data_IF_820743905933
#
_entry.id   IF_820743905933
#
_cell.length_a   1.000
_cell.length_b   1.000
_cell.length_c   1.000
_cell.angle_alpha   90.00
_cell.angle_beta   90.00
_cell.angle_gamma   90.00
#
_symmetry.space_group_name_H-M   'P 1'
#
loop_
_entity.id
_entity.type
_entity.pdbx_description
1 polymer ?
#
# COMPACT_ATOMS: atom_id res chain seq x y z
N UNK A 1 13.11 1.54 -3.90
CA UNK A 1 13.89 2.67 -4.04
C UNK A 1 14.65 3.31 -3.05
N UNK A 2 15.24 4.01 -2.52
CA UNK A 2 15.44 4.33 -1.38
C UNK A 2 15.69 6.02 -2.08
N UNK A 3 15.05 6.73 -1.75
CA UNK A 3 15.06 8.27 -1.86
C UNK A 3 16.40 8.81 -0.68
N UNK A 4 16.73 10.15 -1.30
CA UNK A 4 17.70 10.70 -0.15
C UNK A 4 16.67 12.15 -0.08
N UNK A 5 16.56 12.55 1.17
CA UNK A 5 15.72 13.85 1.21
C UNK A 5 16.13 15.21 0.32
N UNK A 6 17.43 15.40 0.56
CA UNK A 6 17.90 16.36 -0.70
C UNK A 6 17.49 16.68 -1.84
N UNK A 7 17.11 15.06 -2.57
CA UNK A 7 17.15 15.76 -3.77
C UNK A 7 15.07 15.30 -3.94
N UNK A 8 14.50 15.34 -3.15
CA UNK A 8 13.32 15.14 -2.88
C UNK A 8 12.79 17.48 -2.78
N UNK A 9 13.70 17.76 -1.33
CA UNK A 9 13.71 19.07 -1.04
C UNK A 9 14.35 19.76 -2.13
N UNK A 10 15.33 19.44 -2.90
CA UNK A 10 15.40 19.90 -4.05
C UNK A 10 14.47 20.13 -5.46
N UNK A 11 13.31 19.57 -5.11
CA UNK A 11 12.04 19.30 -6.29
C UNK A 11 12.90 18.86 -7.29
N UNK A 12 13.30 18.47 -7.56
CA UNK A 12 13.78 17.00 -8.48
C UNK A 12 12.35 16.40 -9.32
N UNK A 13 12.07 17.09 -10.63
CA UNK A 13 11.09 16.25 -11.01
C UNK A 13 10.48 14.87 -11.20
N UNK A 14 11.84 14.42 -11.51
CA UNK A 14 11.49 12.91 -11.48
C UNK A 14 11.16 11.81 -10.56
N UNK A 15 12.30 12.61 -9.50
CA UNK A 15 12.33 11.73 -8.30
C UNK A 15 10.61 12.36 -7.36
N UNK A 16 9.88 14.01 -7.81
CA UNK A 16 8.36 13.98 -7.01
C UNK A 16 7.78 13.22 -8.10
N UNK A 17 7.57 12.92 -9.20
CA UNK A 17 6.87 12.00 -9.85
C UNK A 17 6.81 10.62 -9.23
N UNK A 18 7.80 10.07 -9.66
CA UNK A 18 7.58 8.70 -8.80
C UNK A 18 7.57 8.53 -7.28
N UNK A 19 7.71 9.77 -6.43
CA UNK A 19 6.93 9.89 -5.05
C UNK A 19 5.32 9.69 -5.06
N UNK A 20 5.09 10.85 -6.29
CA UNK A 20 3.39 10.81 -5.86
C UNK A 20 2.84 9.89 -6.66
N UNK A 21 3.51 9.10 -7.26
CA UNK A 21 2.67 8.26 -8.14
C UNK A 21 2.94 7.21 -7.68
N UNK A 22 4.01 6.84 -6.36
CA UNK A 22 4.68 5.67 -6.45
C UNK A 22 2.83 4.72 -5.43
N UNK A 23 3.04 3.34 -5.71
CA UNK A 23 1.89 2.95 -4.46
C UNK A 23 1.90 3.11 -3.00
N UNK A 24 3.21 2.57 -2.42
CA UNK A 24 3.37 2.78 -0.99
C UNK A 24 4.38 3.90 -0.66
N UNK A 25 4.75 4.47 -0.19
CA UNK A 25 5.80 5.83 0.66
C UNK A 25 5.78 5.19 1.87
N UNK A 26 7.39 5.10 1.64
CA UNK A 26 7.88 4.65 3.04
C UNK A 26 8.54 5.79 3.39
N UNK A 27 8.26 6.93 5.05
CA UNK A 27 8.45 7.70 4.93
C UNK A 27 9.71 8.11 6.69
N UNK A 28 10.77 8.86 6.71
CA UNK A 28 11.18 8.70 8.14
C UNK A 28 11.16 10.04 8.78
N UNK A 29 10.98 9.91 9.72
CA UNK A 29 10.28 11.26 10.44
C UNK A 29 11.55 11.41 11.44
N UNK A 30 12.42 10.32 11.95
CA UNK A 30 13.39 10.93 12.62
C UNK A 30 13.69 12.52 13.00
N UNK A 31 14.24 12.66 11.66
CA UNK A 31 15.09 14.20 12.00
C UNK A 31 13.99 15.47 11.47
N UNK A 32 13.53 15.96 12.80
CA UNK A 32 12.93 17.46 13.18
C UNK A 32 12.29 18.02 12.04
N UNK A 33 13.85 18.60 11.45
CA UNK A 33 14.30 20.07 10.14
C UNK A 33 13.36 19.34 9.00
N UNK A 34 13.05 18.10 8.59
CA UNK A 34 12.38 17.51 7.53
C UNK A 34 11.14 17.06 7.93
N UNK A 35 10.78 16.88 8.63
CA UNK A 35 8.89 16.86 9.53
C UNK A 35 8.21 17.78 8.77
N UNK A 36 8.29 19.00 8.54
CA UNK A 36 7.08 19.83 8.01
C UNK A 36 7.48 19.65 6.23
N UNK A 37 8.75 19.64 5.61
CA UNK A 37 8.16 19.19 4.38
C UNK A 37 7.92 17.62 4.20
N UNK A 38 8.27 17.33 4.63
CA UNK A 38 7.44 15.52 4.39
C UNK A 38 5.76 15.34 4.95
N UNK A 39 5.62 16.24 5.49
CA UNK A 39 4.30 16.49 6.09
C UNK A 39 3.83 17.08 4.60
N UNK A 40 3.94 18.03 4.21
CA UNK A 40 3.50 18.84 2.56
C UNK A 40 3.62 17.69 1.88
N UNK A 41 4.86 16.92 1.57
CA UNK A 41 4.69 15.94 0.64
C UNK A 41 3.51 14.91 0.05
N UNK A 42 3.54 14.91 1.70
CA UNK A 42 2.08 12.97 2.05
C UNK A 42 1.07 14.06 1.99
N UNK A 43 0.58 15.19 2.53
CA UNK A 43 -0.63 16.05 2.19
C UNK A 43 -0.53 16.06 0.87
N UNK A 44 0.04 16.04 -0.47
CA UNK A 44 0.00 16.42 -1.89
C UNK A 44 -0.52 15.13 -2.02
N UNK A 45 0.44 13.64 -1.87
CA UNK A 45 0.16 12.40 -1.65
C UNK A 45 -1.03 11.98 -1.82
N UNK A 46 -1.97 12.62 -0.25
CA UNK A 46 -3.08 12.30 -0.04
C UNK A 46 -4.14 12.73 -0.93
N UNK A 47 -4.00 14.31 -1.46
CA UNK A 47 -4.81 15.01 -2.34
C UNK A 47 -5.16 14.03 -3.99
N UNK A 48 -4.11 13.18 -4.23
CA UNK A 48 -3.83 12.49 -5.42
C UNK A 48 -4.83 11.09 -4.98
N UNK A 49 -4.95 10.66 -3.43
CA UNK A 49 -6.04 9.84 -3.43
C UNK A 49 -4.69 8.15 -3.21
N UNK A 50 -3.30 8.53 -3.08
CA UNK A 50 -2.75 7.95 -2.68
C UNK A 50 -2.45 7.56 -0.82
N UNK A 51 -3.17 6.89 -0.68
CA UNK A 51 -3.55 6.19 1.10
C UNK A 51 -3.17 5.49 1.37
N UNK A 52 -1.61 4.94 0.94
CA UNK A 52 -0.30 3.95 1.29
C UNK A 52 0.78 4.87 1.84
N UNK A 53 0.83 5.70 3.34
CA UNK A 53 1.84 6.28 3.00
C UNK A 53 2.05 5.48 4.56
N UNK A 54 3.66 5.11 4.97
CA UNK A 54 3.70 4.60 6.43
C UNK A 54 4.82 5.47 7.05
N UNK A 55 4.81 5.83 8.07
CA UNK A 55 5.60 6.59 8.72
C UNK A 55 6.53 6.07 9.57
N UNK A 56 8.09 6.14 9.97
CA UNK A 56 8.78 5.70 10.26
C UNK A 56 9.61 6.80 11.47
N UNK A 57 9.69 6.33 12.37
CA UNK A 57 10.03 7.34 13.75
C UNK A 57 10.23 6.63 14.44
N UNK A 58 12.01 7.03 15.06
CA UNK A 58 13.25 6.59 16.24
C UNK A 58 12.55 7.16 17.45
N UNK A 59 12.04 6.30 18.56
CA UNK A 59 11.61 6.51 19.51
C UNK A 59 12.37 6.62 21.01
N UNK A 60 13.04 8.11 20.64
CA UNK A 60 13.70 8.65 21.39
C UNK A 60 12.86 9.07 22.75
N UNK A 61 11.78 9.28 22.89
CA UNK A 61 10.98 9.62 24.00
C UNK A 61 9.37 9.19 23.58
N UNK A 62 8.98 8.62 24.53
CA UNK A 62 7.91 7.72 24.02
C UNK A 62 6.40 8.92 24.04
N UNK A 63 6.86 9.90 25.05
CA UNK A 63 5.69 11.24 25.18
C UNK A 63 5.22 11.46 23.77
N UNK A 64 6.66 12.24 23.07
CA UNK A 64 6.69 12.82 21.66
C UNK A 64 6.22 11.87 20.65
N UNK A 65 6.93 10.28 20.84
CA UNK A 65 6.63 9.43 19.97
C UNK A 65 4.93 9.08 19.79
N UNK A 66 4.32 9.41 20.95
CA UNK A 66 2.73 9.21 21.17
C UNK A 66 2.07 10.71 20.71
N UNK A 67 2.41 11.64 20.86
CA UNK A 67 1.94 12.88 20.24
C UNK A 67 1.91 13.09 18.89
N UNK A 68 3.11 12.22 18.04
CA UNK A 68 3.51 12.52 17.02
C UNK A 68 2.56 11.64 16.24
N UNK A 69 2.04 10.02 17.03
CA UNK A 69 1.39 9.06 16.44
C UNK A 69 -0.11 9.33 16.81
N UNK A 70 -0.27 10.40 17.24
CA UNK A 70 -2.31 10.94 17.79
C UNK A 70 -1.98 11.96 16.76
N UNK A 71 -1.05 13.21 16.14
CA UNK A 71 -1.08 14.05 15.05
C UNK A 71 -1.59 13.53 13.71
N UNK A 72 -1.07 11.83 13.11
CA UNK A 72 -0.64 11.44 12.58
C UNK A 72 -1.78 10.44 12.19
N UNK A 73 -2.68 9.85 12.94
CA UNK A 73 -3.83 8.93 13.09
C UNK A 73 -4.66 8.60 11.32
N UNK A 74 -4.34 9.43 10.67
CA UNK A 74 -4.19 8.78 9.33
C UNK A 74 -3.66 8.00 8.34
N UNK A 75 -2.39 7.93 9.18
CA UNK A 75 -0.95 7.25 8.25
C UNK A 75 -0.63 6.02 9.40
N UNK A 76 -0.16 5.17 8.54
CA UNK A 76 0.69 3.82 9.11
C UNK A 76 1.52 3.79 10.04
N UNK A 77 1.65 4.48 11.24
CA UNK A 77 2.94 4.85 11.75
C UNK A 77 4.02 3.34 12.72
N UNK A 78 5.16 3.87 12.52
CA UNK A 78 5.68 2.66 12.84
C UNK A 78 6.88 3.32 14.04
N UNK A 79 6.74 2.96 15.18
CA UNK A 79 7.85 3.70 16.17
C UNK A 79 9.04 2.38 16.01
N UNK A 80 10.18 2.88 15.72
CA UNK A 80 11.68 2.10 15.83
C UNK A 80 12.22 2.44 16.95
N UNK A 81 13.11 1.46 17.50
CA UNK A 81 14.25 2.27 18.15
C UNK A 81 15.48 1.50 17.76
N UNK A 82 16.59 2.00 17.94
CA UNK A 82 17.76 1.22 17.51
C UNK A 82 18.47 0.24 19.03
N UNK A 83 18.68 -1.16 18.78
CA UNK A 83 18.97 -1.44 19.59
C UNK A 83 21.56 -1.52 19.20
N UNK A 84 21.86 -1.70 20.58
CA UNK A 84 23.26 -1.54 20.66
C UNK A 84 24.10 -2.07 19.62
N UNK A 85 23.16 -3.80 19.32
CA UNK A 85 23.26 -4.45 18.27
C UNK A 85 23.44 -3.99 16.96
N UNK A 86 22.88 -2.42 16.27
CA UNK A 86 22.45 -2.47 15.20
C UNK A 86 21.48 -3.20 14.94
N UNK A 87 20.44 -3.76 15.37
CA UNK A 87 19.25 -4.28 15.13
C UNK A 87 17.87 -3.08 15.52
N UNK A 88 16.74 -2.70 14.34
CA UNK A 88 15.64 -1.82 14.19
C UNK A 88 14.58 -2.63 15.54
N UNK A 89 14.44 -2.11 16.51
CA UNK A 89 13.45 -3.03 17.23
C UNK A 89 12.03 -1.91 17.11
N UNK A 90 10.88 -2.77 17.31
CA UNK A 90 9.77 -2.06 17.30
C UNK A 90 9.59 -1.61 18.97
N UNK A 91 8.86 -0.41 19.27
CA UNK A 91 8.58 0.46 20.40
C UNK A 91 7.33 0.45 20.33
N UNK A 92 6.30 0.59 21.44
CA UNK A 92 5.07 0.37 21.52
C UNK A 92 4.91 1.71 22.51
N UNK A 93 4.68 3.03 22.22
CA UNK A 93 4.40 4.19 23.04
C UNK A 93 3.34 3.70 24.49
N UNK A 94 2.29 3.19 23.94
CA UNK A 94 1.23 2.52 24.79
C UNK A 94 1.73 1.49 26.16
N UNK A 95 2.54 0.90 25.80
CA UNK A 95 3.02 -0.42 26.63
C UNK A 95 4.22 0.34 27.84
N UNK A 96 4.31 1.77 28.26
CA UNK A 96 5.08 1.54 29.24
C UNK A 96 5.08 2.20 30.90
N UNK A 97 3.30 1.32 30.96
CA UNK A 97 2.87 1.18 32.54
C UNK A 97 2.79 -0.51 32.47
N UNK A 98 3.19 -1.26 31.96
CA UNK A 98 2.94 -3.05 32.55
C UNK A 98 4.35 -3.67 31.92
N UNK A 99 4.56 -4.28 32.39
CA UNK A 99 5.96 -5.25 32.03
C UNK A 99 7.29 -4.59 31.17
N UNK A 100 7.94 -3.97 32.07
CA UNK A 100 9.75 -4.28 31.66
C UNK A 100 10.37 -5.45 31.46
N UNK A 101 9.31 -6.59 31.22
CA UNK A 101 10.08 -7.73 30.71
C UNK A 101 9.12 -8.59 29.71
N UNK A 102 8.90 -7.98 28.58
CA UNK A 102 8.83 -8.68 27.23
C UNK A 102 10.04 -8.79 26.41
N UNK A 103 10.51 -10.37 25.84
CA UNK A 103 11.67 -9.79 24.99
C UNK A 103 10.95 -10.07 23.58
N UNK A 104 9.61 -9.44 23.11
CA UNK A 104 9.17 -9.49 21.99
C UNK A 104 9.31 -8.31 20.93
N UNK A 105 10.18 -7.76 21.37
CA UNK A 105 10.64 -6.68 20.36
C UNK A 105 10.72 -7.25 18.88
N UNK A 106 9.97 -7.57 18.40
CA UNK A 106 9.92 -7.90 16.66
C UNK A 106 10.67 -7.09 15.85
N UNK A 107 11.63 -7.67 14.70
CA UNK A 107 12.43 -6.50 13.80
C UNK A 107 11.78 -6.14 13.59
N UNK A 108 11.66 -4.68 12.99
CA UNK A 108 11.41 -3.59 12.14
C UNK A 108 10.43 -4.17 10.54
N UNK A 109 12.26 -5.01 9.98
CA UNK A 109 11.58 -6.12 9.28
C UNK A 109 10.98 -7.00 9.34
N UNK A 110 10.34 -7.43 10.10
CA UNK A 110 9.44 -8.14 9.99
C UNK A 110 7.98 -7.77 9.97
N UNK A 111 7.81 -6.61 10.43
CA UNK A 111 6.68 -5.64 10.43
C UNK A 111 6.57 -5.18 8.95
N UNK A 112 7.68 -4.52 8.27
CA UNK A 112 7.55 -4.08 7.16
C UNK A 112 7.19 -4.92 6.55
N UNK A 113 8.11 -6.26 6.39
CA UNK A 113 7.25 -7.43 5.60
C UNK A 113 5.68 -7.72 5.28
N UNK A 114 5.45 -7.73 6.87
CA UNK A 114 3.86 -8.15 6.67
C UNK A 114 2.88 -7.08 5.86
N UNK A 115 3.34 -5.98 6.28
CA UNK A 115 3.02 -4.97 5.64
C UNK A 115 2.72 -4.88 4.32
N UNK A 116 3.85 -5.06 3.70
CA UNK A 116 4.02 -5.21 2.28
C UNK A 116 3.74 -6.43 1.59
N UNK A 117 3.39 -7.46 2.54
CA UNK A 117 2.39 -8.65 1.87
C UNK A 117 1.03 -8.18 2.03
N UNK A 118 0.43 -7.37 3.26
CA UNK A 118 -0.98 -7.35 3.27
C UNK A 118 -1.56 -6.06 1.86
N UNK A 119 -0.50 -5.37 1.47
CA UNK A 119 -0.53 -4.32 0.32
C UNK A 119 -0.69 -4.80 -1.04
N UNK A 120 0.29 -6.03 -0.95
CA UNK A 120 0.57 -7.33 -2.17
C UNK A 120 -1.11 -7.67 -2.38
N UNK A 121 -1.47 -8.54 -1.42
CA UNK A 121 -3.04 -8.98 -1.13
C UNK A 121 -3.84 -8.22 -1.55
N UNK A 122 -4.12 -7.08 -1.05
CA UNK A 122 -4.76 -5.97 -1.24
C UNK A 122 -4.88 -6.00 -2.86
N UNK A 123 -3.98 -5.46 -3.58
CA UNK A 123 -3.33 -5.40 -4.81
C UNK A 123 -4.36 -6.33 -5.72
N UNK A 124 -4.03 -7.60 -5.16
CA UNK A 124 -4.29 -9.27 -6.09
C UNK A 124 -5.51 -8.88 -5.86
N UNK A 125 -6.55 -9.02 -4.35
CA UNK A 125 -8.18 -8.65 -4.40
C UNK A 125 -8.36 -7.84 -5.72
N UNK A 126 -8.39 -6.41 -5.27
CA UNK A 126 -8.62 -5.35 -6.01
C UNK A 126 -8.52 -5.53 -7.90
N UNK A 127 -7.45 -6.23 -8.22
CA UNK A 127 -7.48 -6.41 -9.70
C UNK A 127 -8.39 -7.40 -10.25
N UNK A 128 -8.69 -8.43 -8.74
CA UNK A 128 -9.74 -9.66 -9.51
C UNK A 128 -10.82 -8.95 -9.18
N UNK A 129 -11.39 -8.03 -8.47
CA UNK A 129 -12.51 -7.25 -8.07
C UNK A 129 -12.38 -6.58 -9.55
N UNK A 130 -11.84 -5.60 -10.00
CA UNK A 130 -11.88 -5.14 -11.03
C UNK A 130 -11.95 -6.06 -12.28
N UNK A 131 -11.50 -6.72 -12.82
CA UNK A 131 -12.08 -8.19 -13.72
C UNK A 131 -13.30 -8.49 -13.55
N UNK A 132 -13.86 -8.80 -12.47
CA UNK A 132 -15.00 -9.22 -12.24
C UNK A 132 -16.48 -8.45 -12.36
N UNK A 133 -16.08 -6.93 -12.26
CA UNK A 133 -16.72 -5.89 -12.25
C UNK A 133 -16.81 -5.61 -14.03
N UNK A 134 -15.84 -5.82 -14.33
CA UNK A 134 -15.66 -5.43 -15.87
C UNK A 134 -16.58 -6.04 -16.79
N UNK A 135 -16.40 -7.24 -16.26
CA UNK A 135 -16.93 -8.42 -16.71
C UNK A 135 -18.50 -8.56 -16.83
N UNK A 136 -18.83 -8.04 -15.87
CA UNK A 136 -20.86 -7.59 -15.26
C UNK A 136 -20.80 -6.98 -15.57
N UNK A 137 -20.22 -5.48 -16.06
CA UNK A 137 -20.65 -4.38 -16.49
C UNK A 137 -20.62 -4.52 -18.03
N UNK A 138 -19.66 -5.60 -19.04
CA UNK A 138 -19.80 -5.57 -20.12
C UNK A 138 -21.34 -6.86 -20.27
N UNK A 139 -21.71 -7.85 -19.37
CA UNK A 139 -22.79 -8.41 -19.64
C UNK A 139 -24.02 -7.78 -19.53
N UNK A 140 -24.41 -6.63 -18.87
CA UNK A 140 -24.97 -6.09 -18.53
C UNK A 140 -25.24 -4.88 -19.28
N UNK A 141 -23.99 -4.38 -19.83
CA UNK A 141 -24.50 -3.10 -20.59
C UNK A 141 -24.36 -3.67 -22.30
N UNK A 142 -23.54 -4.33 -22.96
CA UNK A 142 -23.36 -4.67 -24.08
C UNK A 142 -24.62 -6.17 -24.30
N UNK A 143 -24.54 -6.07 -25.58
CA UNK A 143 -25.19 -7.39 -26.44
C UNK A 143 -24.63 -7.33 -27.92
N UNK A 144 -25.18 -9.09 -28.31
CA UNK A 144 -24.58 -9.38 -29.95
C UNK A 144 -23.16 -9.23 -29.82
N UNK A 145 -22.42 -9.19 -31.39
CA UNK A 145 -21.35 -9.03 -31.26
C UNK A 145 -19.93 -8.09 -30.25
N UNK A 146 -21.15 -7.00 -30.35
CA UNK A 146 -20.17 -6.00 -29.05
C UNK A 146 -20.23 -6.64 -27.67
N UNK A 147 -20.49 -7.72 -27.25
CA UNK A 147 -20.39 -8.42 -25.63
C UNK A 147 -18.98 -9.00 -26.61
N UNK A 148 -19.07 -10.03 -27.40
CA UNK A 148 -18.06 -11.19 -27.76
C UNK A 148 -17.01 -10.12 -28.11
N UNK A 149 -17.02 -8.94 -28.38
CA UNK A 149 -15.59 -8.25 -28.82
C UNK A 149 -15.11 -7.90 -27.48
N UNK A 150 -16.07 -7.53 -26.76
CA UNK A 150 -15.71 -7.27 -25.14
C UNK A 150 -15.09 -8.01 -24.63
N UNK A 151 -15.74 -9.33 -24.08
CA UNK A 151 -15.30 -10.67 -23.97
C UNK A 151 -13.99 -11.32 -24.25
N UNK A 152 -13.76 -11.13 -25.51
CA UNK A 152 -12.65 -11.60 -26.15
C UNK A 152 -11.17 -10.45 -25.27
N UNK A 153 -11.63 -9.44 -25.69
CA UNK A 153 -10.51 -8.67 -24.50
C UNK A 153 -10.77 -8.58 -23.41
N UNK A 154 -11.70 -8.80 -22.40
CA UNK A 154 -11.66 -9.24 -21.05
C UNK A 154 -10.70 -10.72 -20.76
N UNK A 155 -11.32 -11.54 -21.70
CA UNK A 155 -10.43 -12.91 -21.79
C UNK A 155 -8.49 -12.63 -21.75
N UNK A 156 -7.80 -11.42 -22.56
CA UNK A 156 -6.66 -11.42 -22.89
C UNK A 156 -6.02 -11.33 -21.12
N UNK A 157 -7.10 -10.37 -20.15
CA UNK A 157 -6.64 -10.24 -18.75
C UNK A 157 -6.52 -11.40 -17.72
N UNK A 158 -7.48 -12.74 -18.36
CA UNK A 158 -7.32 -13.58 -17.42
C UNK A 158 -6.35 -14.33 -17.72
N UNK A 159 -5.23 -14.37 -18.45
CA UNK A 159 -4.05 -14.97 -18.51
C UNK A 159 -3.00 -13.88 -17.70
N UNK A 160 -3.55 -12.90 -16.77
CA UNK A 160 -2.50 -12.11 -15.99
C UNK A 160 -2.75 -13.72 -14.65
N UNK A 161 -1.62 -14.19 -13.86
CA UNK A 161 -1.45 -15.03 -12.30
C UNK A 161 -2.35 -14.29 -11.88
N UNK A 162 -2.52 -13.09 -11.61
CA UNK A 162 -3.00 -12.27 -10.58
C UNK A 162 -4.71 -12.33 -10.38
N UNK A 163 -4.93 -12.81 -11.61
CA UNK A 163 -6.70 -12.95 -11.90
C UNK A 163 -7.14 -14.08 -12.33
N UNK A 164 -6.32 -15.04 -12.55
CA UNK A 164 -6.14 -16.33 -12.93
C UNK A 164 -6.93 -17.31 -11.19
N UNK A 165 -8.29 -17.13 -11.30
CA UNK A 165 -8.66 -17.98 -10.25
C UNK A 165 -10.13 -18.66 -10.77
N UNK A 166 -10.15 -19.81 -10.06
CA UNK A 166 -11.46 -20.25 -10.22
C UNK A 166 -12.85 -19.63 -10.44
N UNK A 167 -13.08 -18.61 -9.40
CA UNK A 167 -14.22 -17.83 -9.62
C UNK A 167 -13.98 -17.09 -10.93
N UNK A 168 -12.95 -16.15 -11.33
CA UNK A 168 -12.63 -15.76 -12.83
C UNK A 168 -13.09 -16.58 -13.85
N UNK A 169 -12.52 -17.59 -13.76
CA UNK A 169 -12.61 -18.90 -15.06
C UNK A 169 -14.27 -18.98 -15.14
N UNK A 170 -14.98 -19.01 -14.13
CA UNK A 170 -15.94 -19.37 -13.69
C UNK A 170 -16.83 -18.49 -14.55
N UNK A 171 -16.73 -17.25 -14.14
CA UNK A 171 -17.83 -16.41 -14.54
C UNK A 171 -17.17 -16.29 -15.95
N UNK A 172 -15.87 -15.96 -16.55
CA UNK A 172 -16.16 -15.99 -17.84
C UNK A 172 -16.27 -17.14 -19.08
N UNK A 173 -16.72 -18.29 -18.45
CA UNK A 173 -17.22 -19.40 -18.85
C UNK A 173 -18.77 -19.02 -19.01
N UNK A 174 -19.27 -18.73 -18.17
CA UNK A 174 -20.59 -17.98 -17.87
C UNK A 174 -21.10 -16.90 -18.98
N UNK A 175 -20.10 -16.38 -19.13
CA UNK A 175 -20.29 -14.90 -19.82
C UNK A 175 -20.34 -15.60 -21.30
N UNK A 176 -19.85 -16.61 -21.87
CA UNK A 176 -19.38 -17.27 -22.78
C UNK A 176 -20.72 -18.02 -23.14
N UNK A 177 -20.81 -18.65 -22.46
CA UNK A 177 -22.19 -19.69 -22.72
C UNK A 177 -23.71 -18.53 -22.88
N UNK A 178 -23.57 -17.65 -22.37
CA UNK A 178 -25.04 -16.69 -22.16
C UNK A 178 -24.88 -15.95 -24.07
N UNK A 179 -23.56 -15.88 -24.56
CA UNK A 179 -23.55 -15.64 -26.05
C UNK A 179 -23.29 -16.51 -27.30
N UNK A 180 -23.53 -17.91 -26.53
CA UNK A 180 -23.72 -19.05 -27.56
C UNK A 180 -22.52 -19.31 -28.09
N UNK A 181 -21.23 -18.46 -27.67
CA UNK A 181 -19.79 -18.61 -28.74
C UNK A 181 -19.46 -19.91 -28.05
N UNK A 182 -19.40 -21.05 -28.69
CA UNK A 182 -18.97 -22.28 -28.38
C UNK A 182 -17.44 -22.93 -29.01
#
# INVERSE_FOLDING_TARGET
>A
ILWQFEKLDFGETNVLTTFYNADVAVVDLSVQLQQSALFYHLGVRESFGMKENWLLYNDMDAETTLRLKLSCGNYSFISYRLAECGSCLLTHPAADRLDKDTPDSQPLTYKLKKLLQDVEVQAKVHIKEKFLSDLRKARDTLSGEELVTALHNIRRRLDDPHVLCGEAVLSMLISFRDVQDY
#
